data_IF_171727592666
#
_entry.id   IF_171727592666
#
_cell.length_a   1.000
_cell.length_b   1.000
_cell.length_c   1.000
_cell.angle_alpha   90.00
_cell.angle_beta   90.00
_cell.angle_gamma   90.00
#
_symmetry.space_group_name_H-M   'P 1'
#
loop_
_entity.id
_entity.type
_entity.pdbx_description
1 polymer ?
#
# COMPACT_ATOMS: atom_id res chain seq x y z
N UNK A 1 14.14 -31.17 -24.54
CA UNK A 1 15.30 -30.59 -23.04
C UNK A 1 15.90 -29.47 -23.03
N UNK A 2 16.31 -29.31 -24.30
CA UNK A 2 17.02 -27.97 -24.15
C UNK A 2 16.55 -26.75 -23.56
N UNK A 3 15.44 -26.12 -24.67
CA UNK A 3 14.36 -25.22 -24.51
C UNK A 3 14.37 -24.88 -22.76
N UNK A 4 14.17 -25.99 -21.81
CA UNK A 4 14.03 -25.57 -20.35
C UNK A 4 15.08 -25.40 -19.59
N UNK A 5 15.98 -26.14 -20.27
CA UNK A 5 17.77 -25.68 -19.59
C UNK A 5 18.20 -24.47 -20.08
N UNK A 6 17.59 -23.80 -20.90
CA UNK A 6 17.41 -22.33 -21.57
C UNK A 6 17.30 -21.36 -20.66
N UNK A 7 15.84 -21.72 -20.19
CA UNK A 7 15.22 -20.92 -19.49
C UNK A 7 15.59 -20.62 -18.08
N UNK A 8 15.69 -22.11 -17.62
CA UNK A 8 16.25 -21.89 -16.16
C UNK A 8 17.29 -21.25 -16.31
N UNK A 9 18.82 -21.16 -17.24
CA UNK A 9 19.96 -20.72 -17.58
C UNK A 9 19.52 -18.89 -17.38
N UNK A 10 18.23 -18.43 -17.91
CA UNK A 10 18.18 -17.33 -18.05
C UNK A 10 17.51 -17.22 -16.99
N UNK A 11 16.67 -17.50 -15.79
CA UNK A 11 16.05 -17.07 -13.91
C UNK A 11 17.42 -16.86 -13.98
N UNK A 12 18.20 -18.45 -13.84
CA UNK A 12 19.13 -18.06 -12.97
C UNK A 12 20.19 -16.92 -12.59
N UNK A 13 20.43 -16.18 -13.95
CA UNK A 13 20.94 -15.07 -14.33
C UNK A 13 20.47 -13.93 -14.04
N UNK A 14 19.29 -13.92 -14.02
CA UNK A 14 18.74 -12.74 -13.48
C UNK A 14 18.41 -12.30 -12.03
N UNK A 15 18.40 -13.77 -11.51
CA UNK A 15 18.38 -13.80 -10.26
C UNK A 15 20.24 -13.42 -9.21
N UNK A 16 20.87 -13.87 -9.83
CA UNK A 16 22.03 -13.28 -9.77
C UNK A 16 22.61 -11.85 -9.72
N UNK A 17 22.46 -11.18 -10.60
CA UNK A 17 22.32 -9.73 -10.46
C UNK A 17 21.48 -8.65 -9.62
N UNK A 18 20.35 -9.55 -9.14
CA UNK A 18 19.06 -8.66 -7.69
C UNK A 18 19.82 -8.69 -6.45
N UNK A 19 20.84 -9.38 -6.08
CA UNK A 19 21.51 -8.68 -4.81
C UNK A 19 23.09 -8.34 -4.88
N UNK A 20 23.10 -7.11 -4.40
CA UNK A 20 22.83 -6.59 -2.90
C UNK A 20 23.18 -5.14 -2.86
N UNK A 21 22.08 -4.62 -2.39
CA UNK A 21 22.02 -3.60 -1.69
C UNK A 21 22.45 -3.71 -0.31
N UNK A 22 23.35 -3.64 0.21
CA UNK A 22 23.65 -3.43 2.16
C UNK A 22 22.53 -2.66 2.58
N UNK A 23 21.56 -3.23 3.24
CA UNK A 23 20.58 -2.64 3.87
C UNK A 23 20.79 -2.19 5.05
N UNK A 24 21.66 -0.85 5.54
CA UNK A 24 22.39 -0.20 6.65
C UNK A 24 21.08 0.22 7.26
N UNK A 25 21.11 -0.95 8.75
CA UNK A 25 20.22 -0.94 9.61
C UNK A 25 19.87 0.42 10.51
N UNK A 26 20.67 1.64 10.10
CA UNK A 26 20.11 3.24 10.72
C UNK A 26 19.62 3.42 9.81
N UNK A 27 19.01 3.27 7.95
CA UNK A 27 18.22 4.04 7.53
C UNK A 27 17.08 3.37 7.41
N UNK A 28 16.80 2.64 7.75
CA UNK A 28 14.78 1.70 7.86
C UNK A 28 14.04 2.60 8.94
N UNK A 29 14.61 3.29 9.89
CA UNK A 29 13.70 4.15 10.89
C UNK A 29 12.94 4.94 9.90
N UNK A 30 13.08 5.55 8.87
CA UNK A 30 12.50 6.86 8.13
C UNK A 30 12.13 6.58 7.00
N UNK A 31 11.65 4.99 6.30
CA UNK A 31 10.83 4.77 5.36
C UNK A 31 9.52 4.49 5.70
N UNK A 32 8.84 5.52 5.35
CA UNK A 32 7.44 5.47 4.98
C UNK A 32 6.79 4.36 4.94
N UNK A 33 5.80 4.02 5.58
CA UNK A 33 5.13 2.64 5.44
C UNK A 33 3.60 2.82 5.54
N UNK A 34 2.79 1.99 4.50
CA UNK A 34 1.31 2.22 4.12
C UNK A 34 0.99 1.45 5.46
N UNK A 35 -0.41 1.69 5.71
CA UNK A 35 -1.14 1.15 6.40
C UNK A 35 -1.32 -0.27 6.98
N UNK A 36 -1.19 -1.17 5.70
CA UNK A 36 -1.16 -2.38 5.39
C UNK A 36 0.19 -3.08 6.03
N UNK A 37 1.29 -2.60 5.53
CA UNK A 37 3.03 -2.51 6.31
C UNK A 37 3.23 -2.56 7.45
N UNK A 38 2.28 -1.39 8.37
CA UNK A 38 2.52 -1.06 9.86
C UNK A 38 1.86 -2.68 10.33
N UNK A 39 0.39 -3.28 9.91
CA UNK A 39 0.21 -4.37 10.34
C UNK A 39 1.04 -5.35 10.35
N UNK A 40 1.36 -5.65 8.91
CA UNK A 40 2.44 -6.73 8.66
C UNK A 40 3.50 -6.88 9.57
N UNK A 41 4.21 -5.48 9.29
CA UNK A 41 5.72 -5.46 10.30
C UNK A 41 5.10 -5.52 11.73
N UNK A 42 3.83 -5.43 12.77
CA UNK A 42 3.62 -5.30 13.94
C UNK A 42 3.80 -6.26 14.75
N UNK A 43 4.36 -5.99 16.03
CA UNK A 43 4.67 -7.01 16.99
C UNK A 43 3.78 -7.89 17.81
N UNK A 44 2.71 -7.94 17.13
CA UNK A 44 1.22 -8.78 17.38
C UNK A 44 1.55 -10.60 17.09
N UNK A 45 1.79 -10.87 18.66
CA UNK A 45 2.71 -12.15 18.05
C UNK A 45 1.01 -13.17 17.86
N UNK A 46 -0.37 -13.10 17.88
CA UNK A 46 -1.26 -13.53 17.27
C UNK A 46 -2.75 -12.36 17.68
N UNK A 47 -3.46 -12.79 16.96
CA UNK A 47 -4.78 -11.85 17.10
C UNK A 47 -5.49 -11.10 16.03
N UNK A 48 -5.98 -10.22 16.41
CA UNK A 48 -6.94 -8.92 15.41
C UNK A 48 -5.31 -7.74 16.07
N UNK A 49 -5.64 -6.88 14.84
CA UNK A 49 -5.19 -5.40 15.00
C UNK A 49 -6.05 -4.59 14.11
N UNK A 50 -6.21 -3.40 15.03
CA UNK A 50 -7.20 -2.51 14.07
C UNK A 50 -6.62 -1.28 14.16
N UNK A 51 -7.04 -1.06 12.95
CA UNK A 51 -6.23 1.20 12.49
C UNK A 51 -7.71 1.64 12.08
N UNK A 52 -6.78 2.74 11.50
CA UNK A 52 -8.11 3.43 10.84
C UNK A 52 -7.89 5.01 10.91
N UNK A 53 -8.45 5.98 10.01
CA UNK A 53 -8.37 6.87 9.88
C UNK A 53 -9.77 7.63 9.53
N UNK A 54 -9.77 8.92 9.89
CA UNK A 54 -10.96 9.86 8.73
C UNK A 54 -10.43 11.31 8.29
N UNK A 55 -11.08 11.85 7.66
CA UNK A 55 -10.64 12.83 6.47
C UNK A 55 -11.85 13.63 6.34
N UNK A 56 -11.96 14.51 6.58
CA UNK A 56 -13.39 15.96 6.60
C UNK A 56 -12.08 17.11 5.39
N UNK A 57 -12.84 17.64 4.60
CA UNK A 57 -11.98 18.28 3.46
C UNK A 57 -12.95 19.69 3.49
N UNK A 58 -12.25 20.72 3.63
CA UNK A 58 -12.64 21.96 3.13
C UNK A 58 -12.44 23.04 1.58
N UNK A 59 -12.95 22.64 0.65
CA UNK A 59 -12.86 22.89 -0.16
C UNK A 59 -12.99 24.84 -0.70
N UNK A 60 -12.72 26.28 -0.46
CA UNK A 60 -13.23 27.54 -1.07
C UNK A 60 -12.98 27.91 -2.53
N UNK A 61 -13.58 27.36 -3.59
CA UNK A 61 -13.07 28.09 -4.77
C UNK A 61 -13.03 30.39 -4.60
N UNK A 62 -12.04 30.67 -5.42
CA UNK A 62 -12.38 32.13 -5.24
C UNK A 62 -13.70 32.45 -5.96
N UNK A 63 -14.89 33.42 -5.56
CA UNK A 63 -15.63 34.14 -5.63
C UNK A 63 -17.04 32.66 -5.93
N UNK A 64 -17.02 31.91 -5.43
CA UNK A 64 -17.73 31.05 -5.04
C UNK A 64 -18.31 30.58 -3.22
N UNK A 65 -18.97 29.73 -2.76
CA UNK A 65 -19.33 29.18 -1.77
C UNK A 65 -18.96 27.98 -1.13
N UNK A 66 -17.49 28.08 0.02
CA UNK A 66 -17.41 26.84 0.08
C UNK A 66 -17.86 25.66 0.56
N UNK A 67 -17.17 24.42 0.71
CA UNK A 67 -18.18 23.16 0.44
C UNK A 67 -17.30 22.23 1.30
N UNK A 68 -17.76 21.84 2.50
CA UNK A 68 -16.65 21.06 3.47
C UNK A 68 -17.69 19.57 2.98
N UNK A 69 -16.95 18.94 3.04
CA UNK A 69 -17.31 17.06 2.79
C UNK A 69 -16.58 16.07 3.96
N UNK A 70 -16.97 15.02 4.42
CA UNK A 70 -16.77 14.09 5.08
C UNK A 70 -16.17 13.19 4.04
N UNK A 71 -14.54 13.17 3.49
CA UNK A 71 -13.90 12.75 2.58
C UNK A 71 -14.27 10.84 2.02
N UNK A 72 -13.51 10.68 3.76
CA UNK A 72 -13.21 9.40 3.96
C UNK A 72 -13.42 9.07 4.79
N UNK A 73 -14.00 7.53 5.41
CA UNK A 73 -13.66 7.23 6.78
C UNK A 73 -12.94 5.85 6.25
N UNK A 74 -11.64 5.55 6.62
CA UNK A 74 -10.98 4.35 6.17
C UNK A 74 -10.58 3.18 7.59
N UNK A 75 -11.03 1.88 7.46
CA UNK A 75 -11.09 1.26 8.42
C UNK A 75 -10.25 0.41 8.15
N UNK A 76 -8.79 -0.23 8.54
CA UNK A 76 -7.59 -1.05 8.55
C UNK A 76 -8.16 -2.47 9.40
N UNK A 77 -7.99 -3.80 8.81
CA UNK A 77 -8.10 -4.80 9.37
C UNK A 77 -6.83 -5.75 9.17
N UNK A 78 -6.57 -6.29 10.48
CA UNK A 78 -5.57 -7.49 10.13
C UNK A 78 -5.47 -8.76 11.18
N UNK A 79 -5.94 -9.59 10.62
CA UNK A 79 -5.85 -11.06 11.23
C UNK A 79 -4.17 -11.43 11.22
N UNK A 80 -3.41 -11.95 12.08
CA UNK A 80 -2.38 -12.72 12.36
C UNK A 80 -3.10 -14.13 12.54
N UNK A 81 -3.31 -15.44 11.79
CA UNK A 81 -3.47 -16.72 11.85
C UNK A 81 -2.59 -17.61 13.02
N UNK A 82 -1.63 -17.23 11.85
CA UNK A 82 -0.11 -18.01 13.02
C UNK A 82 1.32 -17.10 12.28
N UNK A 83 2.35 -17.27 12.85
CA UNK A 83 3.73 -16.67 12.42
C UNK A 83 3.78 -16.72 10.86
N UNK A 84 3.15 -17.51 9.86
CA UNK A 84 3.34 -17.68 8.55
C UNK A 84 2.00 -17.02 7.35
N UNK A 85 0.86 -16.67 8.34
CA UNK A 85 0.08 -16.83 7.71
C UNK A 85 -0.60 -16.01 7.97
N UNK A 86 -1.27 -14.41 7.33
CA UNK A 86 -2.21 -12.83 7.74
C UNK A 86 -3.16 -12.90 7.10
N UNK A 87 -4.00 -12.14 7.09
CA UNK A 87 -4.80 -11.28 6.55
C UNK A 87 -5.17 -10.07 6.63
N UNK A 88 -5.47 -8.92 5.83
CA UNK A 88 -4.83 -7.52 5.80
C UNK A 88 -6.39 -7.22 4.98
N UNK A 89 -7.27 -6.25 5.34
CA UNK A 89 -8.28 -5.71 4.53
C UNK A 89 -8.83 -4.00 4.65
N UNK A 90 -8.91 -3.08 3.91
CA UNK A 90 -8.84 -1.67 4.15
C UNK A 90 -10.30 -1.97 3.58
N UNK A 91 -10.92 -1.18 4.48
CA UNK A 91 -12.63 -0.68 3.98
C UNK A 91 -12.65 0.79 4.18
N UNK A 92 -13.15 1.44 2.98
CA UNK A 92 -13.21 2.63 2.90
C UNK A 92 -14.90 3.14 2.89
N UNK A 93 -15.01 4.00 3.68
CA UNK A 93 -16.74 4.65 3.03
C UNK A 93 -16.31 6.58 2.58
N UNK A 94 -16.32 6.32 1.60
CA UNK A 94 -16.30 7.53 0.51
C UNK A 94 -17.49 8.32 0.75
N UNK A 95 -17.23 9.92 1.26
CA UNK A 95 -18.70 11.01 0.74
C UNK A 95 -19.92 10.77 1.71
N UNK A 96 -19.46 9.93 2.36
CA UNK A 96 -21.13 9.33 3.47
C UNK A 96 -22.10 8.65 2.81
N UNK A 97 -21.62 7.80 1.14
CA UNK A 97 -22.56 6.99 0.47
C UNK A 97 -22.19 6.02 -0.35
N UNK A 98 -20.40 5.65 -0.33
CA UNK A 98 -19.95 4.72 -1.33
C UNK A 98 -19.04 4.03 -0.41
N UNK A 99 -19.37 2.26 -0.54
CA UNK A 99 -18.38 1.85 0.40
C UNK A 99 -17.40 0.27 -0.22
N UNK A 100 -16.34 0.36 -0.13
CA UNK A 100 -15.57 0.09 -1.08
C UNK A 100 -14.73 -1.07 -0.09
N UNK A 101 -14.16 -2.04 -0.59
CA UNK A 101 -13.16 -2.73 -0.33
C UNK A 101 -11.67 -2.15 -1.14
N UNK A 102 -10.88 -1.53 -0.64
CA UNK A 102 -10.14 -0.62 -1.11
C UNK A 102 -8.40 -2.24 -1.04
N UNK A 103 -8.46 -2.86 -0.01
CA UNK A 103 -7.54 -3.91 0.05
C UNK A 103 -7.87 -4.95 0.61
N UNK A 104 -7.83 -6.39 0.57
CA UNK A 104 -8.47 -7.02 0.83
C UNK A 104 -7.54 -8.37 0.52
N UNK A 105 -6.57 -8.66 0.92
CA UNK A 105 -5.19 -9.77 0.61
C UNK A 105 -4.51 -10.99 2.09
N UNK A 106 -4.67 -12.21 1.49
CA UNK A 106 -4.01 -13.43 2.33
C UNK A 106 -2.33 -12.71 2.05
N UNK A 107 -1.49 -12.49 3.19
CA UNK A 107 0.07 -12.76 3.05
C UNK A 107 0.21 -13.91 4.11
N UNK A 108 1.08 -14.84 2.94
CA UNK A 108 2.22 -16.61 3.48
C UNK A 108 3.54 -15.98 3.29
N UNK A 109 3.87 -16.18 4.82
CA UNK A 109 5.90 -15.94 4.63
C UNK A 109 6.09 -17.03 4.41
N UNK A 110 7.25 -17.73 2.91
CA UNK A 110 7.81 -18.25 2.40
C UNK A 110 9.21 -18.57 3.50
N UNK A 111 9.52 -17.57 3.57
CA UNK A 111 10.85 -17.21 5.18
C UNK A 111 11.32 -15.93 5.61
N UNK A 112 11.72 -15.23 5.69
CA UNK A 112 12.14 -14.00 6.36
C UNK A 112 12.44 -12.91 5.41
N UNK A 113 12.58 -13.13 4.15
CA UNK A 113 13.22 -12.27 2.99
C UNK A 113 11.70 -12.73 2.09
N UNK A 114 11.03 -13.68 2.11
CA UNK A 114 10.01 -14.02 0.44
C UNK A 114 8.92 -14.62 1.54
N UNK A 115 7.41 -13.25 0.85
CA UNK A 115 6.45 -13.33 1.11
C UNK A 115 5.47 -13.84 -0.30
N UNK A 116 4.82 -14.40 -0.24
CA UNK A 116 3.78 -14.67 -1.38
C UNK A 116 2.29 -13.60 -0.86
N UNK A 117 1.98 -13.28 -1.59
CA UNK A 117 0.70 -11.98 -1.59
C UNK A 117 -0.38 -12.46 -2.75
N UNK A 118 -1.81 -12.49 -2.11
CA UNK A 118 -2.65 -12.87 -3.00
C UNK A 118 -4.20 -12.04 -2.16
N UNK A 119 -4.94 -11.72 -3.34
CA UNK A 119 -5.93 -11.16 -2.94
C UNK A 119 -6.44 -9.78 -4.01
N UNK A 120 -7.16 -8.79 -3.47
CA UNK A 120 -7.44 -7.50 -3.73
C UNK A 120 -6.08 -6.84 -3.27
N UNK A 121 -5.60 -5.81 -4.26
CA UNK A 121 -3.95 -5.26 -3.56
C UNK A 121 -4.16 -3.71 -4.57
N UNK A 122 -3.26 -2.77 -4.00
CA UNK A 122 -3.10 -1.29 -5.06
C UNK A 122 -1.91 -1.98 -5.78
N UNK A 123 -2.14 -1.57 -7.35
CA UNK A 123 -0.94 -1.29 -7.89
C UNK A 123 0.26 -0.09 -7.48
N UNK A 124 1.22 -1.02 -7.46
CA UNK A 124 2.48 -0.01 -7.00
C UNK A 124 3.07 1.14 -7.65
N UNK A 125 2.14 1.77 -7.65
CA UNK A 125 2.39 2.98 -9.10
C UNK A 125 2.66 4.30 -8.16
N UNK A 126 4.21 4.86 -8.39
CA UNK A 126 4.46 5.99 -7.66
C UNK A 126 4.07 6.21 -5.78
N UNK A 127 4.55 7.65 -5.48
CA UNK A 127 4.44 7.20 -3.87
C UNK A 127 3.02 6.97 -3.66
N UNK A 128 2.28 8.07 -4.31
CA UNK A 128 1.18 8.50 -3.98
C UNK A 128 0.13 7.53 -4.02
N UNK A 129 0.26 6.50 -4.85
CA UNK A 129 -0.74 5.53 -5.05
C UNK A 129 -0.58 3.77 -4.33
N UNK A 130 0.94 3.97 -3.73
CA UNK A 130 1.62 2.54 -3.17
C UNK A 130 1.43 3.26 -1.77
N UNK A 131 1.00 4.25 -1.10
CA UNK A 131 0.76 4.73 0.25
C UNK A 131 -0.77 4.55 0.62
N UNK A 132 -1.23 5.22 -0.47
CA UNK A 132 -2.75 5.44 -0.54
C UNK A 132 -3.43 6.19 0.84
N UNK A 133 -2.38 7.02 0.94
CA UNK A 133 -2.88 8.06 2.34
C UNK A 133 -2.61 9.20 2.63
N UNK A 134 -3.27 10.40 2.86
CA UNK A 134 -3.53 11.69 2.53
C UNK A 134 -1.83 12.22 3.20
N UNK A 135 -0.99 12.08 3.87
CA UNK A 135 0.29 12.57 4.58
C UNK A 135 1.18 11.97 3.53
N UNK A 136 1.09 11.70 2.22
CA UNK A 136 1.83 11.38 1.15
C UNK A 136 1.73 12.52 0.30
N UNK A 137 1.23 13.33 0.26
CA UNK A 137 0.90 15.09 -1.12
C UNK A 137 1.01 15.92 0.36
N UNK A 138 1.38 17.12 -0.36
CA UNK A 138 1.37 18.65 0.45
C UNK A 138 0.20 19.20 0.29
N UNK A 139 -0.86 19.03 0.06
CA UNK A 139 -2.26 19.52 -1.00
C UNK A 139 -3.28 18.66 0.21
N UNK A 140 -4.90 19.47 0.45
CA UNK A 140 -5.88 18.49 0.46
C UNK A 140 -6.64 17.32 -0.22
N UNK A 141 -6.40 17.90 -1.49
CA UNK A 141 -6.95 16.67 -2.82
C UNK A 141 -5.32 16.16 -3.49
N UNK A 142 -5.30 14.98 -4.36
CA UNK A 142 -3.82 14.94 -4.83
C UNK A 142 -3.63 15.54 -5.72
N UNK A 143 -2.39 15.24 -6.33
CA UNK A 143 -1.95 16.51 -7.31
C UNK A 143 -2.45 15.71 -8.79
N UNK A 144 -2.56 16.49 -9.64
CA UNK A 144 -2.97 16.34 -10.59
C UNK A 144 -2.44 15.56 -11.90
N UNK A 145 -0.74 15.69 -11.58
CA UNK A 145 0.18 14.68 -12.17
C UNK A 145 -0.41 13.04 -11.99
N UNK A 146 -1.33 12.68 -11.09
CA UNK A 146 -1.53 11.80 -10.37
C UNK A 146 -2.85 11.24 -11.10
N UNK A 147 -3.52 12.07 -11.27
CA UNK A 147 -5.22 11.82 -11.61
C UNK A 147 -4.75 12.31 -13.22
N UNK A 148 -3.93 13.16 -13.80
CA UNK A 148 -4.08 13.37 -15.50
C UNK A 148 -2.87 13.04 -16.32
N UNK A 149 -2.94 12.79 -17.46
CA UNK A 149 -1.72 12.47 -18.18
C UNK A 149 -1.77 14.15 -18.63
N UNK A 150 -0.40 14.62 -18.46
CA UNK A 150 -0.30 16.16 -18.84
C UNK A 150 0.88 15.40 -19.52
N UNK A 151 0.21 16.08 -21.06
CA UNK A 151 1.53 16.46 -22.17
C UNK A 151 2.30 17.57 -22.03
N UNK A 152 3.41 17.09 -22.01
CA UNK A 152 5.12 17.86 -21.89
C UNK A 152 5.71 18.07 -23.08
N UNK A 153 5.85 19.15 -23.67
CA UNK A 153 6.79 19.62 -24.61
C UNK A 153 8.02 19.43 -24.85
#
# INVERSE_FOLDING_TARGET
MKIIKTIALLLICNLSFSQTVSQDTTSTRNQQRNAAQNILNGTVSKGITLGGYAEIHYNQPEGDNGIMDVHRLVVLMGYKFNDKVQFITEIEYEHVKELYIEQAFLNYSLNDNINLRGGLMLVPMGIVNEYHEPTTFNGVERPNVDKSIVPST
#
